data_IF_148558282480
#
_entry.id   IF_148558282480
#
_cell.length_a   1.000
_cell.length_b   1.000
_cell.length_c   1.000
_cell.angle_alpha   90.00
_cell.angle_beta   90.00
_cell.angle_gamma   90.00
#
_symmetry.space_group_name_H-M   'P 1'
#
loop_
_entity.id
_entity.type
_entity.pdbx_description
1 polymer ?
#
# COMPACT_ATOMS: atom_id res chain seq x y z
N UNK A 1 30.58 -36.67 8.89
CA UNK A 1 29.63 -37.37 9.70
C UNK A 1 28.38 -35.71 9.95
N UNK A 2 27.87 -35.04 9.11
CA UNK A 2 27.39 -33.87 9.89
C UNK A 2 25.69 -33.25 8.70
N UNK A 3 26.05 -34.21 7.71
CA UNK A 3 24.94 -33.90 6.54
C UNK A 3 23.51 -33.97 6.55
N UNK A 4 23.40 -34.92 7.52
CA UNK A 4 21.96 -35.95 7.67
C UNK A 4 20.90 -34.78 8.52
N UNK A 5 22.01 -34.30 9.58
CA UNK A 5 21.10 -33.56 10.63
C UNK A 5 20.41 -32.10 9.87
N UNK A 6 21.24 -31.42 9.00
CA UNK A 6 21.01 -30.11 8.41
C UNK A 6 19.44 -30.15 7.59
N UNK A 7 19.71 -31.47 6.57
CA UNK A 7 18.92 -32.17 5.86
C UNK A 7 17.22 -31.96 6.80
N UNK A 8 17.57 -32.51 7.94
CA UNK A 8 16.20 -32.95 8.51
C UNK A 8 15.43 -31.40 9.73
N UNK A 9 16.68 -30.72 9.83
CA UNK A 9 16.11 -29.69 10.55
C UNK A 9 15.50 -28.45 9.15
N UNK A 10 16.26 -28.75 7.77
CA UNK A 10 15.64 -27.73 6.70
C UNK A 10 14.40 -28.49 6.25
N UNK A 11 14.36 -29.31 6.30
CA UNK A 11 12.90 -30.27 6.15
C UNK A 11 11.48 -30.24 7.00
N UNK A 12 12.08 -29.72 8.28
CA UNK A 12 11.08 -29.58 9.50
C UNK A 12 10.95 -28.15 9.53
N UNK A 13 11.59 -27.18 8.90
CA UNK A 13 11.30 -25.55 8.73
C UNK A 13 11.08 -25.44 7.14
N UNK A 14 10.76 -26.28 6.12
CA UNK A 14 9.85 -26.22 5.18
C UNK A 14 8.41 -26.24 5.93
N UNK A 15 7.83 -25.01 5.42
CA UNK A 15 6.41 -24.99 5.61
C UNK A 15 5.43 -25.77 4.72
N UNK A 16 5.41 -27.01 4.95
CA UNK A 16 5.01 -28.01 4.37
C UNK A 16 3.44 -27.15 4.11
N UNK A 17 3.30 -26.89 4.88
CA UNK A 17 1.33 -25.75 5.11
C UNK A 17 1.37 -24.60 3.62
N UNK A 18 2.79 -24.66 3.08
CA UNK A 18 2.60 -23.64 1.93
C UNK A 18 2.27 -24.22 0.83
N UNK A 19 2.83 -25.35 0.88
CA UNK A 19 2.42 -26.35 -0.22
C UNK A 19 1.42 -26.98 -0.67
N UNK A 20 0.33 -27.12 0.48
CA UNK A 20 -1.13 -27.50 0.40
C UNK A 20 -2.04 -26.61 0.02
N UNK A 21 -2.71 -27.37 -1.42
CA UNK A 21 -3.21 -26.27 -1.64
C UNK A 21 -4.91 -25.91 -0.81
N UNK A 22 -5.66 -25.00 -2.13
CA UNK A 22 -6.75 -24.39 -1.39
C UNK A 22 -7.63 -25.82 -0.48
N UNK A 23 -7.94 -27.23 -0.57
CA UNK A 23 -8.21 -28.17 -0.28
C UNK A 23 -8.22 -28.50 1.07
N UNK A 24 -6.93 -28.45 1.52
CA UNK A 24 -6.72 -28.63 2.51
C UNK A 24 -6.54 -27.73 3.92
N UNK A 25 -7.21 -26.13 3.05
CA UNK A 25 -7.74 -25.27 4.02
C UNK A 25 -9.05 -25.38 4.42
N UNK A 26 -9.86 -25.73 3.71
CA UNK A 26 -11.12 -26.59 4.22
C UNK A 26 -11.10 -27.22 5.51
N UNK A 27 -10.29 -28.63 5.27
CA UNK A 27 -10.33 -29.49 6.25
C UNK A 27 -9.41 -29.06 7.28
N UNK A 28 -8.76 -27.81 7.27
CA UNK A 28 -7.96 -27.40 8.61
C UNK A 28 -8.87 -26.26 9.23
N UNK A 29 -10.18 -25.88 8.40
CA UNK A 29 -10.86 -24.63 9.39
C UNK A 29 -12.02 -25.97 9.73
N UNK A 30 -12.15 -26.21 11.51
CA UNK A 30 -13.27 -27.00 11.47
C UNK A 30 -14.51 -26.37 11.15
N UNK A 31 -15.33 -27.64 10.57
CA UNK A 31 -17.06 -27.09 9.83
C UNK A 31 -17.60 -27.12 11.16
N UNK A 32 -17.32 -26.67 12.83
CA UNK A 32 -18.08 -26.91 13.56
C UNK A 32 -17.37 -25.30 14.23
N UNK A 33 -17.05 -24.84 13.79
CA UNK A 33 -16.34 -23.53 14.38
C UNK A 33 -17.72 -22.20 14.66
N UNK A 34 -18.00 -21.61 15.68
CA UNK A 34 -19.43 -20.64 15.51
C UNK A 34 -19.09 -19.60 14.34
N UNK A 35 -19.99 -19.08 13.30
CA UNK A 35 -20.08 -18.66 12.34
C UNK A 35 -19.05 -17.33 12.10
N UNK A 36 -19.04 -16.96 13.47
CA UNK A 36 -18.11 -15.92 13.56
C UNK A 36 -16.55 -15.50 13.71
N UNK A 37 -16.12 -16.91 14.23
CA UNK A 37 -14.92 -17.39 14.45
C UNK A 37 -14.64 -17.96 12.94
N UNK A 38 -15.60 -18.76 11.80
CA UNK A 38 -15.04 -19.02 10.97
C UNK A 38 -15.07 -17.88 10.06
N UNK A 39 -16.06 -16.88 9.98
CA UNK A 39 -15.23 -15.82 8.91
C UNK A 39 -14.26 -14.87 9.48
N UNK A 40 -13.64 -15.24 10.73
CA UNK A 40 -12.81 -14.16 10.97
C UNK A 40 -11.35 -15.15 10.70
N UNK A 41 -11.20 -16.64 10.84
CA UNK A 41 -10.60 -17.38 10.32
C UNK A 41 -10.41 -17.28 8.73
N UNK A 42 -11.51 -17.49 8.26
CA UNK A 42 -11.07 -17.19 6.55
C UNK A 42 -10.22 -15.47 5.94
N UNK A 43 -11.79 -14.59 6.80
CA UNK A 43 -10.78 -13.13 6.36
C UNK A 43 -9.81 -12.31 6.57
N UNK A 44 -9.86 -12.23 7.95
CA UNK A 44 -8.60 -11.38 8.65
C UNK A 44 -7.91 -12.43 9.53
N UNK A 45 -7.46 -13.79 9.92
CA UNK A 45 -6.62 -14.42 10.71
C UNK A 45 -5.43 -14.52 9.71
N UNK A 46 -4.53 -13.83 10.05
CA UNK A 46 -2.89 -13.87 9.89
C UNK A 46 -2.12 -15.05 10.01
N UNK A 47 -2.59 -16.02 10.65
CA UNK A 47 -1.65 -17.23 11.08
C UNK A 47 -2.25 -18.31 10.10
N UNK A 48 -3.42 -18.17 9.42
CA UNK A 48 -3.79 -19.59 8.40
C UNK A 48 -2.71 -18.44 6.99
N UNK A 49 -2.67 -19.96 6.28
CA UNK A 49 -1.65 -19.66 5.32
C UNK A 49 -3.13 -19.67 4.60
N UNK A 50 -2.95 -19.16 3.21
CA UNK A 50 -4.00 -19.11 2.10
C UNK A 50 -5.57 -18.61 2.28
N UNK A 51 -5.68 -17.96 3.41
CA UNK A 51 -6.74 -17.62 3.58
C UNK A 51 -7.46 -16.33 2.85
N UNK A 52 -8.35 -15.90 2.33
CA UNK A 52 -8.92 -14.60 1.48
C UNK A 52 -8.17 -13.35 2.43
N UNK A 53 -7.48 -13.23 3.48
CA UNK A 53 -6.80 -11.53 3.99
C UNK A 53 -5.92 -11.34 2.95
N UNK A 54 -5.16 -11.99 2.54
CA UNK A 54 -4.03 -10.85 1.99
C UNK A 54 -4.73 -10.43 0.08
N UNK A 55 -5.97 -11.26 -0.16
CA UNK A 55 -6.58 -11.03 -1.27
C UNK A 55 -7.22 -9.65 -1.52
N UNK A 56 -8.22 -10.24 0.64
CA UNK A 56 -9.05 -8.51 1.02
C UNK A 56 -8.22 -7.63 1.00
N UNK A 57 -6.89 -7.40 1.38
CA UNK A 57 -6.42 -6.61 1.82
C UNK A 57 -5.31 -5.78 0.64
N UNK A 58 -5.22 -6.19 -0.36
CA UNK A 58 -4.92 -6.25 -1.83
C UNK A 58 -6.61 -5.18 -2.82
N UNK A 59 -7.01 -5.84 -2.59
CA UNK A 59 -8.72 -5.31 -2.99
C UNK A 59 -9.00 -3.65 -2.51
N UNK A 60 -8.90 -3.45 -1.05
CA UNK A 60 -9.12 -2.28 -0.24
C UNK A 60 -8.24 -1.34 -1.01
N UNK A 61 -6.94 -2.13 -0.59
CA UNK A 61 -5.88 -0.67 -1.57
C UNK A 61 -5.73 -0.33 -2.57
N UNK A 62 -5.64 -1.08 -3.23
CA UNK A 62 -6.70 -1.01 -4.83
C UNK A 62 -7.48 -0.10 -4.45
N UNK A 63 -9.00 -0.43 -4.12
CA UNK A 63 -9.74 0.58 -4.14
C UNK A 63 -9.55 2.23 -3.92
N UNK A 64 -8.49 2.38 -2.25
CA UNK A 64 -7.85 2.84 -2.30
C UNK A 64 -7.20 4.00 -3.25
N UNK A 65 -6.51 3.51 -3.96
CA UNK A 65 -5.81 3.85 -4.83
C UNK A 65 -6.49 4.38 -5.79
N UNK A 66 -7.95 3.96 -6.15
CA UNK A 66 -8.36 4.10 -6.86
C UNK A 66 -9.01 5.56 -6.88
N UNK A 67 -9.92 5.55 -5.32
CA UNK A 67 -9.97 7.08 -4.88
C UNK A 67 -9.26 8.18 -5.06
N UNK A 68 -8.36 7.80 -4.78
CA UNK A 68 -7.01 8.91 -5.17
C UNK A 68 -7.34 9.78 -6.34
N UNK A 69 -7.21 8.46 -7.44
CA UNK A 69 -7.33 9.35 -8.92
C UNK A 69 -8.82 9.40 -8.72
N UNK A 70 -9.62 8.95 -8.50
CA UNK A 70 -10.92 9.51 -9.08
C UNK A 70 -11.27 10.89 -8.16
N UNK A 71 -10.50 11.75 -6.93
CA UNK A 71 -10.31 12.49 -6.70
C UNK A 71 -9.53 13.37 -7.38
N UNK A 72 -8.45 13.06 -7.79
CA UNK A 72 -7.86 14.29 -8.98
C UNK A 72 -8.22 14.50 -9.89
N UNK A 73 -9.20 13.38 -10.30
CA UNK A 73 -10.07 14.08 -11.76
C UNK A 73 -10.84 14.73 -11.81
N UNK A 74 -11.70 14.66 -10.34
CA UNK A 74 -13.02 15.68 -9.68
C UNK A 74 -12.36 16.76 -10.10
N UNK A 75 -11.00 17.77 -9.70
CA UNK A 75 -11.06 18.74 -9.98
C UNK A 75 -10.75 19.17 -11.30
N UNK A 76 -10.26 18.55 -12.31
CA UNK A 76 -10.27 18.55 -13.79
C UNK A 76 -11.62 18.85 -14.28
N UNK A 77 -12.11 20.23 -14.57
CA UNK A 77 -13.75 20.26 -15.20
C UNK A 77 -13.78 19.61 -16.44
N UNK A 78 -13.29 19.42 -17.38
CA UNK A 78 -12.87 18.73 -18.53
C UNK A 78 -13.20 17.26 -18.43
N UNK A 79 -12.47 16.62 -17.49
CA UNK A 79 -13.23 14.87 -17.46
C UNK A 79 -14.71 14.60 -16.67
N UNK A 80 -14.55 15.93 -15.22
CA UNK A 80 -15.55 15.85 -14.45
C UNK A 80 -16.49 15.64 -14.78
N UNK A 81 -16.74 17.25 -15.48
CA UNK A 81 -18.00 18.00 -16.13
C UNK A 81 -19.16 16.89 -16.85
N UNK A 82 -18.77 15.98 -17.84
CA UNK A 82 -18.97 15.06 -18.56
C UNK A 82 -19.48 14.08 -17.97
N UNK A 83 -18.83 13.58 -16.68
CA UNK A 83 -19.10 11.99 -16.18
C UNK A 83 -19.37 12.24 -14.51
N UNK A 84 -19.81 13.12 -14.38
CA UNK A 84 -19.99 13.38 -12.76
C UNK A 84 -21.32 12.27 -11.94
N UNK A 85 -22.22 11.70 -13.05
CA UNK A 85 -22.70 10.67 -12.15
C UNK A 85 -22.11 9.32 -12.38
N UNK A 86 -21.03 9.12 -13.48
CA UNK A 86 -19.47 7.78 -13.06
C UNK A 86 -18.97 7.94 -11.63
N UNK A 87 -18.52 9.20 -11.50
CA UNK A 87 -17.63 9.97 -10.43
C UNK A 87 -18.62 9.34 -9.09
N UNK A 88 -19.73 10.18 -8.93
CA UNK A 88 -20.73 10.32 -7.87
C UNK A 88 -21.00 8.01 -7.32
N UNK A 89 -21.41 7.24 -8.27
CA UNK A 89 -21.40 5.93 -8.50
C UNK A 89 -20.31 5.62 -7.88
N UNK A 90 -19.23 6.03 -8.01
CA UNK A 90 -17.95 4.83 -7.67
C UNK A 90 -17.27 5.80 -6.01
N UNK A 91 -17.77 6.96 -6.16
CA UNK A 91 -17.68 7.38 -4.53
C UNK A 91 -18.62 6.69 -3.31
N UNK A 92 -20.11 6.47 -4.06
CA UNK A 92 -20.97 5.62 -3.36
C UNK A 92 -20.46 4.40 -3.04
N UNK A 93 -20.26 3.58 -4.18
CA UNK A 93 -19.72 2.20 -4.02
C UNK A 93 -18.78 1.93 -3.35
N UNK A 94 -17.37 2.93 -3.24
CA UNK A 94 -16.36 3.04 -2.48
C UNK A 94 -16.84 3.26 -0.61
N UNK A 95 -17.60 4.42 -0.60
CA UNK A 95 -18.01 4.45 0.58
C UNK A 95 -18.88 2.90 1.31
N UNK A 96 -19.54 2.20 0.55
CA UNK A 96 -20.41 1.29 0.95
C UNK A 96 -19.73 -0.06 1.30
N UNK A 97 -18.30 0.17 0.16
CA UNK A 97 -17.47 -1.26 0.51
C UNK A 97 -16.56 -1.25 1.98
N UNK A 98 -16.26 0.06 2.11
CA UNK A 98 -15.49 0.54 3.14
C UNK A 98 -16.11 0.72 4.41
N UNK A 99 -17.39 1.04 4.54
CA UNK A 99 -18.67 0.44 5.23
C UNK A 99 -18.66 -0.73 5.68
N UNK A 100 -18.79 -1.76 4.87
CA UNK A 100 -18.27 -3.25 4.75
C UNK A 100 -17.36 -3.47 5.96
N UNK A 101 -16.36 -3.52 4.84
CA UNK A 101 -15.04 -3.90 5.98
C UNK A 101 -15.01 -3.41 7.06
N UNK A 102 -15.27 -1.45 7.15
CA UNK A 102 -14.95 -1.44 9.13
C UNK A 102 -16.09 -1.92 10.00
N UNK A 103 -17.35 -2.48 9.37
CA UNK A 103 -18.49 -3.21 10.14
C UNK A 103 -18.25 -4.74 10.20
N UNK A 104 -17.12 -5.48 9.54
CA UNK A 104 -16.70 -6.61 9.42
C UNK A 104 -15.63 -6.81 10.35
N UNK A 105 -14.54 -5.77 10.30
CA UNK A 105 -13.40 -5.75 11.31
C UNK A 105 -14.41 -5.39 12.82
N UNK A 106 -15.46 -4.60 13.13
CA UNK A 106 -15.87 -4.48 14.59
C UNK A 106 -16.71 -5.38 14.72
N UNK A 107 -17.71 -6.32 13.63
CA UNK A 107 -17.89 -7.54 14.25
C UNK A 107 -17.04 -8.75 14.72
N UNK A 108 -15.83 -8.43 14.14
CA UNK A 108 -14.75 -9.61 14.21
C UNK A 108 -13.55 -9.15 15.39
N UNK A 109 -14.03 -8.09 15.95
CA UNK A 109 -12.96 -7.86 16.75
C UNK A 109 -13.11 -8.70 18.10
N UNK A 110 -13.93 -9.49 18.78
CA UNK A 110 -13.73 -9.77 19.88
C UNK A 110 -12.82 -11.11 19.48
N UNK A 111 -12.87 -11.71 18.34
CA UNK A 111 -11.70 -13.02 17.84
C UNK A 111 -10.56 -12.47 17.16
N UNK A 112 -10.15 -11.04 17.75
CA UNK A 112 -8.92 -10.66 16.80
C UNK A 112 -8.26 -10.71 18.09
N UNK A 113 -6.72 -11.51 17.92
CA UNK A 113 -6.07 -11.63 19.28
C UNK A 113 -5.52 -10.02 19.94
N UNK A 114 -5.34 -8.98 19.20
CA UNK A 114 -5.25 -7.78 19.79
C UNK A 114 -6.14 -7.14 20.61
N UNK A 115 -7.31 -7.88 20.38
CA UNK A 115 -8.46 -7.61 21.10
C UNK A 115 -9.08 -7.77 22.09
N UNK A 116 -8.98 -9.55 21.58
CA UNK A 116 -9.63 -11.28 22.34
C UNK A 116 -9.44 -10.63 24.17
N UNK A 117 -8.64 -10.10 24.41
CA UNK A 117 -8.29 -10.24 26.11
C UNK A 117 -9.10 -8.92 26.71
N UNK A 118 -9.46 -8.63 26.02
CA UNK A 118 -9.68 -7.23 26.65
C UNK A 118 -11.51 -7.10 26.59
N UNK A 119 -11.73 -6.25 27.83
CA UNK A 119 -13.33 -6.88 28.43
C UNK A 119 -14.37 -5.94 27.85
N UNK A 120 -14.18 -5.36 26.68
CA UNK A 120 -14.62 -4.44 25.87
C UNK A 120 -13.64 -4.21 24.56
N UNK A 121 -13.68 -5.94 23.94
CA UNK A 121 -13.09 -5.85 22.61
C UNK A 121 -13.46 -4.88 21.39
N UNK A 122 -14.94 -4.49 21.22
CA UNK A 122 -15.58 -3.79 19.83
C UNK A 122 -14.76 -2.69 20.23
N UNK A 123 -14.99 -1.88 21.69
CA UNK A 123 -14.73 -0.45 22.07
C UNK A 123 -13.56 0.03 22.09
N UNK A 124 -12.30 -1.47 22.01
CA UNK A 124 -10.55 -1.14 21.90
C UNK A 124 -10.27 -1.26 20.40
N UNK A 125 -11.39 -1.89 19.68
CA UNK A 125 -11.04 -1.71 18.28
C UNK A 125 -11.85 -0.81 17.72
N UNK A 126 -12.53 -0.10 17.98
CA UNK A 126 -12.73 1.58 17.89
C UNK A 126 -11.88 2.79 18.27
N UNK A 127 -11.65 2.46 19.36
CA UNK A 127 -10.15 3.38 19.62
C UNK A 127 -9.24 3.33 19.01
N UNK A 128 -9.12 1.72 18.28
CA UNK A 128 -7.64 1.66 17.50
C UNK A 128 -7.22 3.06 16.74
N UNK A 129 -5.55 3.10 16.11
CA UNK A 129 -5.51 3.93 15.24
C UNK A 129 -6.19 3.79 13.39
N UNK A 130 -5.84 2.71 13.87
CA UNK A 130 -6.41 1.88 12.34
C UNK A 130 -7.85 1.97 11.75
N UNK A 131 -8.80 1.92 12.98
CA UNK A 131 -10.36 2.20 13.49
C UNK A 131 -10.67 3.52 12.81
N UNK A 132 -9.96 4.09 13.97
CA UNK A 132 -10.16 5.91 13.61
C UNK A 132 -10.19 6.55 12.24
N UNK A 133 -8.90 5.80 11.30
CA UNK A 133 -8.73 5.79 10.35
C UNK A 133 -9.97 5.76 9.29
N UNK A 134 -10.09 4.51 9.74
CA UNK A 134 -11.26 3.90 8.58
C UNK A 134 -12.57 4.40 8.92
N UNK A 135 -13.24 5.20 10.08
CA UNK A 135 -14.14 5.45 10.68
C UNK A 135 -13.65 6.98 9.71
N UNK A 136 -12.93 7.83 9.98
CA UNK A 136 -12.70 9.10 9.41
C UNK A 136 -12.85 9.22 7.90
N UNK A 137 -12.37 8.15 7.30
CA UNK A 137 -12.38 8.06 5.93
C UNK A 137 -14.16 7.96 4.91
N UNK A 138 -14.94 7.37 6.31
CA UNK A 138 -16.24 6.88 5.82
C UNK A 138 -16.79 8.01 6.09
N UNK A 139 -17.09 9.05 7.37
CA UNK A 139 -17.82 9.90 8.66
C UNK A 139 -18.00 11.38 7.16
N UNK A 140 -17.57 11.44 6.39
CA UNK A 140 -17.69 12.46 5.48
C UNK A 140 -18.70 12.66 4.93
N UNK A 141 -19.19 11.03 4.22
CA UNK A 141 -20.28 10.62 3.59
C UNK A 141 -21.74 10.62 4.32
N UNK A 142 -21.77 10.08 5.80
CA UNK A 142 -22.48 10.23 6.43
C UNK A 142 -23.34 11.13 7.15
N UNK A 143 -22.21 11.90 7.53
CA UNK A 143 -22.26 13.56 7.91
C UNK A 143 -23.18 13.80 6.90
N UNK A 144 -22.90 14.26 5.81
CA UNK A 144 -23.77 15.04 4.43
C UNK A 144 -25.35 14.19 4.62
N UNK A 145 -25.52 13.05 5.10
CA UNK A 145 -26.87 12.41 5.27
C UNK A 145 -27.59 12.64 5.85
N UNK A 146 -26.68 12.76 7.11
CA UNK A 146 -27.89 13.33 8.71
C UNK A 146 -28.15 14.67 8.56
N UNK A 147 -28.17 15.86 7.04
CA UNK A 147 -28.29 16.94 7.22
C UNK A 147 -27.15 18.05 8.31
N UNK A 148 -26.34 17.61 8.38
CA UNK A 148 -25.62 18.75 9.22
C UNK A 148 -25.29 19.91 8.33
N UNK A 149 -25.23 20.54 9.12
CA UNK A 149 -25.03 22.09 8.62
C UNK A 149 -23.56 22.17 7.69
N UNK A 150 -22.71 21.82 7.00
CA UNK A 150 -21.54 21.76 6.92
C UNK A 150 -21.54 21.90 5.57
N UNK A 151 -21.01 23.26 5.29
CA UNK A 151 -20.73 23.91 3.77
C UNK A 151 -19.77 22.81 3.12
N UNK A 152 -20.86 22.38 1.90
CA UNK A 152 -20.22 21.07 0.80
C UNK A 152 -18.50 21.39 0.86
N UNK A 153 -18.06 22.24 0.73
CA UNK A 153 -16.21 22.38 0.43
C UNK A 153 -15.98 21.63 1.15
N UNK A 154 -16.11 21.99 2.47
CA UNK A 154 -15.70 21.29 3.57
C UNK A 154 -15.92 19.70 3.63
N UNK A 155 -17.33 19.20 3.41
CA UNK A 155 -17.43 17.85 3.32
C UNK A 155 -16.13 17.33 1.80
N UNK A 156 -15.93 17.99 0.83
CA UNK A 156 -14.92 17.33 0.10
C UNK A 156 -13.80 17.43 0.15
N UNK A 157 -13.30 18.19 1.27
CA UNK A 157 -12.19 18.47 1.92
C UNK A 157 -12.23 17.26 2.52
N UNK A 158 -12.92 17.04 3.57
CA UNK A 158 -13.21 15.79 4.60
C UNK A 158 -12.86 14.21 3.69
N UNK A 159 -13.24 14.08 2.65
CA UNK A 159 -12.82 13.36 1.06
C UNK A 159 -11.57 12.49 1.49
N UNK A 160 -10.55 13.93 1.72
CA UNK A 160 -8.89 13.44 1.54
C UNK A 160 -8.99 13.07 2.42
N UNK A 161 -9.38 12.20 3.42
CA UNK A 161 -9.59 11.75 4.86
C UNK A 161 -8.74 10.39 4.44
N UNK A 162 -9.74 9.63 3.53
CA UNK A 162 -9.31 8.54 3.05
C UNK A 162 -7.76 8.33 2.74
N UNK A 163 -6.71 9.01 2.40
CA UNK A 163 -5.35 8.92 1.94
C UNK A 163 -4.94 8.15 3.64
N UNK A 164 -5.75 8.62 4.33
CA UNK A 164 -5.27 7.91 6.05
C UNK A 164 -5.26 6.44 5.92
N UNK A 165 -6.26 6.00 5.06
CA UNK A 165 -6.26 4.87 4.71
C UNK A 165 -5.05 3.82 4.37
N UNK A 166 -4.41 4.48 3.36
CA UNK A 166 -2.98 4.53 3.03
C UNK A 166 -1.70 3.65 4.25
N UNK A 167 -2.34 4.15 5.29
CA UNK A 167 -1.15 3.90 6.51
C UNK A 167 -1.48 2.57 6.78
N UNK A 168 -2.71 1.79 6.96
CA UNK A 168 -2.62 0.48 7.33
C UNK A 168 -1.54 -0.59 6.18
N UNK A 169 -1.24 0.11 5.41
CA UNK A 169 -0.01 -1.12 4.42
C UNK A 169 0.96 0.21 4.90
N UNK A 170 2.08 1.71 4.91
CA UNK A 170 2.71 1.65 5.31
C UNK A 170 3.57 1.68 6.74
N UNK A 171 2.23 1.23 7.50
CA UNK A 171 3.07 1.14 8.89
C UNK A 171 3.20 -0.49 9.14
N UNK A 172 2.46 -1.32 8.75
CA UNK A 172 3.36 -2.70 8.89
C UNK A 172 4.33 -2.82 8.26
N UNK A 173 4.84 -2.60 6.63
CA UNK A 173 5.86 -2.61 5.92
C UNK A 173 6.93 -2.04 6.52
N UNK A 174 6.96 -0.50 7.22
CA UNK A 174 8.10 0.29 7.95
C UNK A 174 8.35 -0.15 8.85
N UNK A 175 7.17 -1.22 9.82
CA UNK A 175 7.74 -2.09 10.60
C UNK A 175 7.95 -3.50 10.70
N UNK A 176 7.88 -4.42 9.53
CA UNK A 176 8.51 -5.56 9.08
C UNK A 176 10.06 -4.51 8.43
N UNK A 177 9.98 -3.66 7.55
CA UNK A 177 11.47 -3.32 7.30
C UNK A 177 12.75 -2.95 8.57
N UNK A 178 12.28 -2.62 9.18
CA UNK A 178 12.76 -1.91 10.93
C UNK A 178 13.50 -3.04 11.36
N UNK A 179 12.38 -4.54 11.35
CA UNK A 179 12.79 -5.82 12.17
C UNK A 179 13.76 -6.36 11.16
N UNK A 180 13.70 -6.00 10.09
CA UNK A 180 14.36 -6.98 8.81
C UNK A 180 16.11 -6.34 8.91
N UNK A 181 16.37 -5.66 9.24
CA UNK A 181 17.10 -4.37 9.52
C UNK A 181 17.65 -3.82 10.62
N UNK A 182 17.55 -4.75 11.43
CA UNK A 182 18.12 -4.38 12.76
C UNK A 182 19.11 -4.71 13.03
N UNK A 183 19.98 -3.63 13.22
CA UNK A 183 21.64 -3.55 13.68
C UNK A 183 22.29 -3.02 12.18
N UNK A 184 21.70 -2.76 10.98
CA UNK A 184 22.48 -2.50 9.63
C UNK A 184 22.22 -1.37 9.73
N UNK A 185 23.66 -0.79 9.12
CA UNK A 185 23.84 0.97 8.90
C UNK A 185 23.15 1.30 8.15
N UNK A 186 22.81 2.91 7.89
CA UNK A 186 21.80 3.66 7.22
C UNK A 186 21.81 3.35 5.73
N UNK A 187 22.85 3.32 5.70
CA UNK A 187 23.48 3.05 4.15
C UNK A 187 22.76 1.68 3.99
N UNK A 188 23.07 0.57 4.24
CA UNK A 188 22.54 -0.74 3.97
C UNK A 188 20.93 -0.38 4.11
N UNK A 189 20.66 -0.16 4.79
CA UNK A 189 18.95 0.33 5.29
C UNK A 189 18.60 0.77 3.66
N UNK A 190 18.89 1.90 3.19
CA UNK A 190 19.22 2.36 2.13
C UNK A 190 19.37 1.22 1.12
N UNK A 191 20.28 0.80 0.71
CA UNK A 191 20.64 -0.24 0.15
C UNK A 191 18.75 -1.29 -0.10
N UNK A 192 19.07 -1.97 1.07
CA UNK A 192 17.15 -3.11 1.26
C UNK A 192 16.26 -2.10 0.71
N UNK A 193 15.95 -1.02 0.49
CA UNK A 193 14.61 -0.41 -0.09
C UNK A 193 14.43 -0.24 -1.43
N UNK A 194 15.90 0.51 -2.04
CA UNK A 194 16.42 1.06 -3.57
C UNK A 194 16.77 -0.29 -4.60
N UNK A 195 17.75 -1.57 -3.69
CA UNK A 195 17.90 -2.25 -4.65
C UNK A 195 16.97 -3.28 -3.87
N UNK A 196 17.03 -4.57 -5.01
CA UNK A 196 16.71 -6.03 -4.53
C UNK A 196 16.94 -6.71 -3.66
N UNK A 197 16.51 -6.60 -2.28
CA UNK A 197 17.64 -7.34 -1.14
C UNK A 197 16.26 -8.30 -0.46
N UNK A 198 16.75 -9.33 0.21
CA UNK A 198 15.71 -10.37 1.08
C UNK A 198 15.84 -9.37 2.04
N UNK A 199 16.17 -8.10 2.28
CA UNK A 199 16.03 -7.17 3.76
C UNK A 199 15.34 -5.97 3.16
N UNK A 200 14.85 -6.47 2.01
CA UNK A 200 13.56 -5.03 1.52
C UNK A 200 12.41 -5.27 2.32
N UNK A 201 11.65 -6.77 1.93
CA UNK A 201 10.23 -7.00 2.66
C UNK A 201 9.47 -5.93 1.56
N UNK A 202 7.84 -6.17 2.53
CA UNK A 202 6.72 -4.75 2.18
C UNK A 202 7.71 -3.52 1.43
N UNK A 203 8.51 -3.16 2.25
CA UNK A 203 8.26 -1.78 1.98
C UNK A 203 9.52 -1.64 0.81
N UNK A 204 10.23 -2.31 0.10
CA UNK A 204 10.70 -2.23 -0.57
C UNK A 204 10.22 -2.51 -1.99
N UNK A 205 8.53 -3.20 -1.99
CA UNK A 205 7.74 -3.38 -3.06
C UNK A 205 6.74 -2.16 -3.02
N UNK A 206 6.78 -1.97 -2.39
CA UNK A 206 6.00 -0.23 -1.89
C UNK A 206 6.69 0.62 -2.73
N UNK A 207 7.74 0.80 -2.42
CA UNK A 207 9.07 1.65 -2.80
C UNK A 207 8.96 1.47 -4.49
N UNK A 208 9.12 0.36 -4.82
CA UNK A 208 9.07 0.23 -6.79
C UNK A 208 8.12 -0.02 -7.22
N UNK A 209 6.17 -0.16 -6.15
CA UNK A 209 5.16 0.50 -7.00
C UNK A 209 5.30 1.87 -7.13
N UNK A 210 5.65 2.53 -5.96
CA UNK A 210 5.38 3.98 -6.08
C UNK A 210 6.49 4.84 -7.06
N UNK A 211 7.62 4.45 -7.47
CA UNK A 211 8.20 4.72 -8.55
C UNK A 211 7.80 4.54 -9.93
N UNK A 212 7.33 3.21 -9.96
CA UNK A 212 6.66 2.93 -11.39
C UNK A 212 5.65 3.73 -11.41
N UNK A 213 4.64 4.00 -10.59
CA UNK A 213 3.45 4.52 -10.82
C UNK A 213 4.06 6.03 -11.02
N UNK A 214 4.43 6.77 -10.69
CA UNK A 214 5.26 8.29 -10.86
C UNK A 214 6.00 8.26 -12.46
N UNK A 215 6.98 7.12 -13.13
CA UNK A 215 7.01 6.67 -14.41
C UNK A 215 5.99 6.95 -15.34
N UNK A 216 4.95 6.20 -14.56
CA UNK A 216 3.62 5.98 -15.04
C UNK A 216 3.43 7.25 -15.77
N UNK A 217 2.95 7.71 -14.47
CA UNK A 217 1.89 9.42 -14.47
C UNK A 217 2.79 10.47 -15.40
N UNK A 218 4.03 10.19 -15.24
CA UNK A 218 5.03 11.44 -16.34
C UNK A 218 4.98 11.12 -17.64
N UNK A 219 4.99 9.92 -17.86
CA UNK A 219 4.83 9.17 -19.49
C UNK A 219 3.40 9.27 -20.06
N UNK A 220 2.45 9.76 -19.29
CA UNK A 220 0.91 9.83 -19.36
C UNK A 220 0.97 11.45 -19.50
N UNK A 221 1.31 12.36 -18.97
CA UNK A 221 1.57 13.41 -18.61
C UNK A 221 2.17 14.31 -20.09
N UNK A 222 2.88 13.53 -20.44
CA UNK A 222 3.71 14.26 -22.00
C UNK A 222 2.95 13.43 -23.01
N UNK A 223 2.33 12.30 -23.17
CA UNK A 223 1.17 12.12 -23.80
C UNK A 223 -0.28 13.22 -23.88
N UNK A 224 -0.41 13.35 -22.61
CA UNK A 224 -1.71 14.24 -22.69
C UNK A 224 -1.08 15.81 -23.15
N UNK A 225 0.11 16.17 -22.66
CA UNK A 225 0.35 17.99 -22.74
C UNK A 225 0.56 17.65 -24.75
N UNK A 226 0.85 16.25 -25.71
CA UNK A 226 1.34 16.77 -26.86
C UNK A 226 -0.28 17.03 -27.53
N UNK A 227 -1.65 16.71 -26.78
CA UNK A 227 -2.99 17.34 -27.46
C UNK A 227 -2.97 18.88 -27.27
N UNK A 228 -2.86 19.61 -27.75
CA UNK A 228 -2.72 20.84 -27.45
C UNK A 228 -4.39 21.25 -26.84
N UNK A 229 -5.90 21.10 -27.07
CA UNK A 229 -6.49 21.06 -26.31
C UNK A 229 -6.68 20.79 -24.97
N UNK A 230 -5.82 19.55 -24.09
CA UNK A 230 -5.59 19.27 -23.11
C UNK A 230 -4.31 20.23 -22.64
N UNK A 231 -3.07 20.13 -23.33
CA UNK A 231 -2.42 21.09 -22.72
C UNK A 231 -2.78 22.54 -22.43
N UNK A 232 -3.54 23.06 -23.19
CA UNK A 232 -3.57 24.83 -22.42
C UNK A 232 -4.99 24.82 -21.51
N UNK A 233 -5.93 23.65 -21.28
CA UNK A 233 -6.60 23.57 -20.02
C UNK A 233 -5.74 23.35 -18.79
N UNK A 234 -4.64 22.31 -18.72
CA UNK A 234 -4.11 21.47 -17.76
C UNK A 234 -2.61 22.13 -17.38
N UNK A 235 -2.04 23.56 -17.73
CA UNK A 235 -0.80 23.57 -18.75
C UNK A 235 0.02 23.89 -17.13
N UNK A 236 -1.02 24.26 -15.83
CA UNK A 236 -0.22 24.47 -14.70
C UNK A 236 -0.50 22.85 -13.52
N UNK A 237 -1.26 22.03 -13.91
CA UNK A 237 -0.95 20.66 -13.44
C UNK A 237 0.40 20.10 -14.13
N UNK A 238 0.18 19.94 -15.71
CA UNK A 238 1.67 19.35 -16.23
C UNK A 238 2.74 20.10 -15.16
N UNK A 239 2.80 21.09 -15.24
CA UNK A 239 4.33 21.95 -14.92
C UNK A 239 4.21 21.51 -12.84
N UNK A 240 3.37 21.30 -12.20
CA UNK A 240 3.32 20.99 -11.17
C UNK A 240 3.86 19.54 -10.75
N UNK A 241 2.98 18.50 -11.81
CA UNK A 241 3.10 17.32 -11.99
C UNK A 241 4.86 16.72 -12.29
N UNK A 242 5.90 17.13 -13.40
CA UNK A 242 6.83 17.21 -13.52
C UNK A 242 7.80 18.10 -12.88
N UNK A 243 7.68 18.72 -12.06
CA UNK A 243 8.59 19.33 -11.05
C UNK A 243 8.20 18.20 -9.96
N UNK A 244 7.41 18.06 -9.57
CA UNK A 244 6.86 16.91 -8.36
C UNK A 244 7.91 15.49 -8.85
N UNK A 245 7.70 14.90 -10.55
CA UNK A 245 8.26 13.83 -10.55
C UNK A 245 9.84 13.95 -10.61
N UNK A 246 10.40 14.94 -10.83
CA UNK A 246 11.63 15.29 -11.40
C UNK A 246 12.42 14.92 -9.92
N UNK A 247 11.43 16.52 -9.16
CA UNK A 247 12.05 16.26 -7.44
C UNK A 247 12.03 14.54 -6.59
N UNK A 248 11.49 13.58 -6.99
CA UNK A 248 11.14 12.37 -6.40
C UNK A 248 12.03 11.41 -7.24
N UNK A 249 12.60 11.79 -8.44
CA UNK A 249 12.95 10.69 -9.26
C UNK A 249 14.55 11.04 -8.99
N UNK A 250 14.80 12.80 -9.05
CA UNK A 250 15.96 13.09 -7.98
C UNK A 250 16.44 12.47 -7.25
N UNK A 251 15.78 11.91 -5.70
CA UNK A 251 16.04 11.66 -4.71
C UNK A 251 16.06 10.42 -4.76
N UNK A 252 15.55 9.42 -5.85
CA UNK A 252 15.62 7.90 -6.22
C UNK A 252 17.21 7.66 -6.85
N UNK A 253 17.16 8.79 -7.55
CA UNK A 253 18.72 8.91 -7.97
C UNK A 253 19.94 9.27 -6.80
N UNK A 254 19.82 9.99 -6.07
CA UNK A 254 20.89 10.43 -5.13
C UNK A 254 20.79 8.79 -3.72
N UNK A 255 19.75 8.19 -3.72
CA UNK A 255 19.58 7.36 -2.78
C UNK A 255 20.03 6.26 -3.49
N UNK A 256 20.35 6.02 -4.97
CA UNK A 256 21.01 4.42 -5.53
C UNK A 256 22.40 5.19 -5.45
N UNK A 257 22.83 5.83 -6.06
CA UNK A 257 24.25 6.37 -5.51
C UNK A 257 24.91 6.46 -4.36
N UNK A 258 23.64 6.67 -3.23
CA UNK A 258 24.26 6.68 -1.96
C UNK A 258 24.28 4.92 -1.41
N UNK A 259 23.75 4.46 -1.88
CA UNK A 259 23.42 3.31 -1.52
C UNK A 259 24.50 1.94 -2.17
N UNK A 260 24.87 2.59 -3.34
CA UNK A 260 25.69 1.46 -4.51
C UNK A 260 26.69 1.10 -4.16
N UNK A 261 27.50 1.38 -3.38
CA UNK A 261 28.99 0.36 -2.36
C UNK A 261 28.42 -0.31 -1.65
N UNK A 262 27.47 -0.77 -1.41
CA UNK A 262 26.46 -2.10 -0.91
C UNK A 262 26.20 -3.35 -1.39
N UNK A 263 26.18 -2.67 -2.96
CA UNK A 263 25.91 -4.20 -4.40
C UNK A 263 27.05 -4.92 -4.30
N UNK A 264 26.61 -6.47 -4.86
CA UNK A 264 27.14 -7.18 -4.63
C UNK A 264 28.15 -6.72 -5.78
N UNK A 265 29.05 -6.91 -6.40
CA UNK A 265 29.94 -6.41 -7.07
C UNK A 265 31.03 -5.19 -7.29
N UNK A 266 30.39 -4.23 -6.53
CA UNK A 266 30.83 -3.11 -6.58
C UNK A 266 31.76 -2.41 -5.37
N UNK A 267 32.95 -2.81 -5.54
CA UNK A 267 34.10 -2.82 -4.74
C UNK A 267 34.49 -1.63 -4.37
N UNK A 268 34.56 -0.75 -3.20
CA UNK A 268 35.13 0.61 -3.29
C UNK A 268 34.09 1.52 -3.34
N UNK A 269 34.31 2.76 -1.92
CA UNK A 269 33.29 3.63 -2.30
C UNK A 269 33.24 4.74 -3.66
N UNK A 270 34.49 4.84 -4.29
CA UNK A 270 34.10 6.12 -5.38
C UNK A 270 33.78 4.63 -6.50
N UNK A 271 34.48 4.02 -7.34
CA UNK A 271 34.94 3.52 -7.97
C UNK A 271 33.32 2.57 -8.12
N UNK A 272 32.60 2.31 -7.32
CA UNK A 272 31.01 1.42 -6.98
C UNK A 272 30.23 2.44 -7.08
N UNK A 273 30.69 3.75 -7.00
CA UNK A 273 29.46 4.72 -7.19
C UNK A 273 29.95 4.97 -8.77
N UNK A 274 31.01 5.08 -9.39
CA UNK A 274 31.04 5.74 -10.53
C UNK A 274 30.30 4.60 -11.42
N UNK A 275 30.36 3.21 -11.17
CA UNK A 275 29.96 2.37 -11.88
C UNK A 275 28.53 2.03 -12.00
N UNK A 276 27.74 2.54 -10.91
CA UNK A 276 26.59 2.69 -11.15
C UNK A 276 25.47 3.57 -11.75
N UNK A 277 26.75 5.07 -11.96
CA UNK A 277 26.80 6.15 -12.65
C UNK A 277 26.39 5.53 -14.24
N UNK A 278 27.64 4.61 -14.64
CA UNK A 278 27.50 4.11 -15.55
C UNK A 278 26.37 3.16 -16.40
N UNK A 279 25.71 2.37 -15.39
CA UNK A 279 24.72 1.23 -15.44
C UNK A 279 23.96 1.94 -16.20
N UNK A 280 22.63 1.19 -17.18
CA UNK A 280 21.91 1.82 -18.27
C UNK A 280 21.11 2.15 -17.27
N UNK A 281 20.37 1.19 -16.21
CA UNK A 281 19.18 1.78 -15.19
C UNK A 281 19.59 3.53 -15.05
N UNK A 282 20.71 3.45 -14.32
CA UNK A 282 20.92 4.63 -13.50
C UNK A 282 21.02 5.70 -14.60
N UNK A 283 21.81 5.79 -15.55
CA UNK A 283 21.85 6.55 -16.84
C UNK A 283 20.78 7.12 -17.85
N UNK A 284 19.43 6.29 -17.43
CA UNK A 284 17.84 6.85 -18.04
C UNK A 284 17.40 6.86 -17.07
N UNK A 285 17.49 6.81 -15.77
CA UNK A 285 17.04 7.30 -14.31
C UNK A 285 17.61 8.92 -14.45
N UNK A 286 18.85 9.08 -15.00
CA UNK A 286 19.36 10.92 -15.31
C UNK A 286 19.14 11.25 -16.34
N UNK A 287 18.51 10.57 -17.17
CA UNK A 287 18.01 11.35 -18.46
C UNK A 287 16.62 11.80 -18.79
N UNK A 288 15.91 11.13 -17.55
CA UNK A 288 14.68 11.41 -17.33
C UNK A 288 14.21 12.86 -16.90
#
# INVERSE_FOLDING_TARGET
MSTSNDKDQFLKNLDVKALLGKEDLEANISKDLPMRKWLYAWLLDPNIPGNYQKSLDKWISLLIIANLFSLMFEHVPAVFEPNQLKFEIFDIFSVIVFTIEYVLRLYLAPEDEEFKARKHARLAFMKSPFAIIDFLAIAPFYLQFLGVPLDLRILRFLRLLRILKLFRIIIPAIAEFKELNKGRSFRQKVHALVFPSPFGGTAQVIFEVFIAVWVLLSVLAVILESVQSISYVLAMQFVVLDAVAVGIFTIEFFMRIYAAPEEPGFKGAVAGRFKQFRSPSTFIDFLA
#
